data_IF_505807911305
#
_entry.id   IF_505807911305
#
_cell.length_a   1.000
_cell.length_b   1.000
_cell.length_c   1.000
_cell.angle_alpha   90.00
_cell.angle_beta   90.00
_cell.angle_gamma   90.00
#
_symmetry.space_group_name_H-M   'P 1'
#
loop_
_entity.id
_entity.type
_entity.pdbx_description
1 polymer ?
#
# COMPACT_ATOMS: atom_id res chain seq x y z
N UNK A 1 -4.92 -12.62 -22.64
CA UNK A 1 -6.59 -11.96 -23.13
C UNK A 1 -6.07 -11.05 -23.71
N UNK A 2 -6.69 -9.90 -24.43
CA UNK A 2 -6.46 -8.65 -24.43
C UNK A 2 -7.08 -7.95 -23.48
N UNK A 3 -5.89 -6.84 -23.08
CA UNK A 3 -5.69 -6.28 -21.69
C UNK A 3 -7.37 -5.14 -21.79
N UNK A 4 -8.39 -5.30 -20.94
CA UNK A 4 -9.32 -4.22 -20.57
C UNK A 4 -9.14 -2.89 -20.71
N UNK A 5 -9.47 -2.02 -21.65
CA UNK A 5 -9.09 -0.63 -21.68
C UNK A 5 -10.51 0.66 -21.50
N UNK A 6 -11.58 -0.36 -21.20
CA UNK A 6 -13.14 0.57 -21.16
C UNK A 6 -13.69 0.50 -19.82
N UNK A 7 -12.06 0.99 -18.44
CA UNK A 7 -12.87 1.32 -17.36
C UNK A 7 -13.10 2.64 -17.36
N UNK A 8 -14.16 2.42 -16.01
CA UNK A 8 -14.76 3.72 -15.45
C UNK A 8 -13.81 4.72 -14.99
N UNK A 9 -13.70 6.08 -15.40
CA UNK A 9 -12.98 7.11 -14.91
C UNK A 9 -13.18 6.69 -13.19
N UNK A 10 -11.46 6.94 -12.76
CA UNK A 10 -11.26 6.86 -11.18
C UNK A 10 -11.72 7.70 -10.24
N UNK A 11 -12.61 7.42 -9.14
CA UNK A 11 -13.65 8.34 -8.33
C UNK A 11 -12.56 8.18 -7.41
N UNK A 12 -12.07 7.07 -6.57
CA UNK A 12 -11.18 6.77 -5.17
C UNK A 12 -9.81 6.42 -5.71
N UNK A 13 -9.03 6.82 -4.99
CA UNK A 13 -7.58 6.68 -4.86
C UNK A 13 -7.42 6.48 -3.50
N UNK A 14 -6.85 5.16 -3.53
CA UNK A 14 -6.63 3.91 -1.90
C UNK A 14 -4.89 3.77 -2.08
N UNK A 15 -4.57 4.50 -0.66
CA UNK A 15 -2.91 4.32 -0.65
C UNK A 15 -2.53 2.88 0.28
N UNK A 16 -1.60 2.54 0.26
CA UNK A 16 -0.65 1.58 0.93
C UNK A 16 0.18 2.65 1.36
N UNK A 17 1.15 2.64 2.39
CA UNK A 17 1.78 3.48 3.62
C UNK A 17 3.51 3.09 3.30
N UNK A 18 3.91 1.95 3.27
CA UNK A 18 4.93 1.67 4.01
C UNK A 18 5.81 1.10 2.79
N UNK A 19 6.85 2.14 2.11
CA UNK A 19 7.68 2.21 0.71
C UNK A 19 6.74 2.55 -0.06
N UNK A 20 5.96 2.89 0.07
CA UNK A 20 5.14 3.38 -1.03
C UNK A 20 4.93 4.91 -0.76
N UNK A 21 4.20 5.53 -0.12
CA UNK A 21 4.21 6.99 0.29
C UNK A 21 5.69 7.38 1.34
N UNK A 22 5.98 6.63 1.81
CA UNK A 22 7.57 6.95 2.86
C UNK A 22 8.30 5.82 2.66
N UNK A 23 9.64 6.47 2.83
CA UNK A 23 11.29 5.27 2.78
C UNK A 23 11.60 4.58 3.93
N UNK A 24 9.68 3.98 4.55
CA UNK A 24 9.90 3.07 6.08
C UNK A 24 10.78 1.78 5.43
N UNK A 25 10.40 0.79 4.15
CA UNK A 25 10.83 -0.23 4.07
C UNK A 25 12.32 -0.30 3.93
N UNK A 26 13.29 0.44 3.64
CA UNK A 26 14.19 0.90 4.31
C UNK A 26 15.04 0.72 5.61
N UNK A 27 14.22 1.48 6.40
CA UNK A 27 14.72 1.56 7.41
C UNK A 27 13.83 0.38 8.61
N UNK A 28 12.58 0.15 8.26
CA UNK A 28 12.73 -1.51 8.21
C UNK A 28 13.52 -2.39 8.16
N UNK A 29 13.90 -2.88 7.09
CA UNK A 29 15.58 -3.69 6.79
C UNK A 29 16.70 -2.82 8.03
N UNK A 30 16.61 -1.76 7.71
CA UNK A 30 18.23 -1.34 8.80
C UNK A 30 17.37 -2.02 10.14
N UNK A 31 16.73 -1.78 10.89
CA UNK A 31 16.41 -2.11 12.03
C UNK A 31 16.22 -4.13 12.20
N UNK A 32 16.10 -4.25 11.40
CA UNK A 32 16.38 -6.20 11.33
C UNK A 32 17.66 -6.21 11.15
N UNK A 33 18.28 -5.62 10.33
CA UNK A 33 20.12 -6.17 10.30
C UNK A 33 20.81 -5.69 11.35
N UNK A 34 20.11 -4.79 12.10
CA UNK A 34 20.98 -4.33 13.28
C UNK A 34 20.44 -5.43 14.67
N UNK A 35 19.31 -5.92 14.27
CA UNK A 35 19.25 -7.23 15.26
C UNK A 35 19.89 -8.27 14.85
N UNK A 36 20.13 -8.71 13.93
CA UNK A 36 20.81 -9.92 13.08
C UNK A 36 21.88 -9.82 13.64
N UNK A 37 22.73 -8.72 13.82
CA UNK A 37 24.01 -8.62 13.31
C UNK A 37 24.51 -8.79 14.87
N UNK A 38 23.83 -8.34 15.72
CA UNK A 38 24.18 -8.80 17.54
C UNK A 38 24.35 -10.26 17.76
N UNK A 39 23.22 -10.70 17.14
CA UNK A 39 23.52 -12.40 17.37
C UNK A 39 24.42 -12.95 16.21
N UNK A 40 25.27 -12.63 15.39
CA UNK A 40 26.27 -12.89 14.87
C UNK A 40 25.40 -13.39 13.25
N UNK A 41 24.63 -13.12 12.43
CA UNK A 41 23.48 -13.61 11.48
C UNK A 41 24.02 -12.36 10.35
N UNK A 42 23.88 -13.01 9.29
CA UNK A 42 24.18 -11.32 8.32
C UNK A 42 23.02 -10.68 7.94
N UNK A 43 23.25 -9.86 6.84
CA UNK A 43 22.36 -8.99 6.37
C UNK A 43 20.49 -9.90 5.99
N UNK A 44 19.63 -9.81 6.24
CA UNK A 44 18.63 -10.02 5.54
C UNK A 44 18.54 -10.41 4.12
N UNK A 45 18.33 -11.25 3.26
CA UNK A 45 18.80 -11.15 1.92
C UNK A 45 16.69 -11.00 0.84
N UNK A 46 17.20 -10.34 0.31
CA UNK A 46 16.27 -9.66 -0.72
C UNK A 46 14.75 -10.92 -0.57
N UNK A 47 15.16 -11.93 -1.10
CA UNK A 47 14.28 -13.72 -0.83
C UNK A 47 13.63 -13.34 0.04
N UNK A 48 14.02 -13.07 0.99
CA UNK A 48 13.24 -12.98 2.97
C UNK A 48 12.44 -11.90 2.89
N UNK A 49 13.17 -10.42 2.63
CA UNK A 49 12.54 -8.63 2.50
C UNK A 49 11.21 -9.35 1.65
N UNK A 50 11.35 -9.57 0.47
CA UNK A 50 10.03 -9.74 -0.49
C UNK A 50 8.85 -11.09 0.04
N UNK A 51 9.43 -11.31 1.30
CA UNK A 51 7.80 -11.89 1.54
C UNK A 51 7.30 -11.21 2.77
N UNK A 52 8.02 -10.68 3.47
CA UNK A 52 7.68 -9.36 4.35
C UNK A 52 6.77 -8.35 4.29
N UNK A 53 7.49 -7.57 2.82
CA UNK A 53 6.74 -6.35 2.71
C UNK A 53 5.10 -6.63 2.27
N UNK A 54 4.44 -5.52 2.73
CA UNK A 54 3.07 -5.39 3.08
C UNK A 54 2.44 -6.29 3.82
N UNK A 55 3.16 -7.19 4.10
CA UNK A 55 1.64 -8.28 5.36
C UNK A 55 1.91 -7.54 6.85
N UNK A 56 0.64 -7.51 7.79
CA UNK A 56 0.58 -7.61 8.80
C UNK A 56 1.86 -8.37 9.52
N UNK A 57 2.23 -6.96 10.77
CA UNK A 57 2.89 -7.59 11.80
C UNK A 57 3.33 -8.92 11.87
N UNK A 58 2.25 -9.72 12.64
CA UNK A 58 2.13 -11.32 12.57
C UNK A 58 2.80 -11.76 11.52
N UNK A 59 1.95 -12.02 11.09
CA UNK A 59 2.35 -12.45 9.46
C UNK A 59 3.94 -12.37 9.37
N UNK A 60 4.27 -10.99 9.14
CA UNK A 60 5.53 -10.83 8.86
C UNK A 60 6.73 -11.32 9.90
N UNK A 61 6.20 -10.98 11.07
CA UNK A 61 7.24 -11.85 12.17
C UNK A 61 7.35 -13.28 12.22
N UNK A 62 6.52 -13.93 11.88
CA UNK A 62 6.65 -15.41 11.62
C UNK A 62 7.29 -15.81 10.87
N UNK A 63 6.93 -14.89 9.52
CA UNK A 63 8.35 -15.95 8.54
C UNK A 63 9.63 -15.14 8.66
N UNK A 64 9.94 -14.01 9.20
CA UNK A 64 11.57 -13.70 10.04
C UNK A 64 11.62 -14.83 10.88
N UNK A 65 10.99 -15.36 11.84
CA UNK A 65 11.25 -16.18 12.95
C UNK A 65 11.39 -17.42 12.52
N UNK A 66 10.31 -17.90 11.48
CA UNK A 66 10.42 -19.48 11.03
C UNK A 66 12.74 -19.43 10.07
N UNK A 67 12.94 -17.96 9.64
CA UNK A 67 14.01 -17.94 8.61
C UNK A 67 15.10 -17.45 9.67
N UNK A 68 15.08 -16.55 10.50
CA UNK A 68 16.08 -15.90 11.26
C UNK A 68 16.74 -17.03 12.48
N UNK A 69 15.49 -17.78 13.00
CA UNK A 69 15.98 -18.81 13.91
C UNK A 69 17.42 -18.30 14.89
N UNK A 70 16.56 -16.85 15.74
CA UNK A 70 17.47 -16.39 16.77
C UNK A 70 17.25 -16.45 18.34
N UNK A 71 18.08 -16.84 18.69
CA UNK A 71 18.17 -17.45 20.55
C UNK A 71 17.30 -16.02 20.89
N UNK A 72 15.97 -15.71 20.94
CA UNK A 72 14.92 -14.55 21.08
C UNK A 72 13.72 -15.54 21.38
N UNK A 73 12.82 -15.03 22.00
CA UNK A 73 11.63 -15.37 22.25
C UNK A 73 10.83 -14.20 21.42
N UNK A 74 9.66 -14.30 21.28
CA UNK A 74 8.88 -13.36 20.12
C UNK A 74 8.91 -11.78 20.73
N UNK A 75 8.96 -12.36 22.06
CA UNK A 75 8.64 -10.70 22.85
C UNK A 75 9.61 -10.21 22.82
N UNK A 76 10.88 -10.51 23.42
CA UNK A 76 12.43 -10.28 23.26
C UNK A 76 12.63 -9.25 22.10
N UNK A 77 12.80 -10.08 20.82
CA UNK A 77 12.55 -9.46 19.20
C UNK A 77 12.06 -8.80 19.20
N UNK A 78 10.56 -8.55 19.91
CA UNK A 78 9.93 -6.88 19.45
C UNK A 78 10.16 -6.15 20.22
N UNK A 79 10.60 -6.26 21.60
CA UNK A 79 11.07 -5.27 22.29
C UNK A 79 12.29 -4.76 21.81
N UNK A 80 13.40 -4.99 21.18
CA UNK A 80 14.59 -4.95 20.40
C UNK A 80 14.21 -4.20 19.03
N UNK A 81 13.21 -4.66 18.46
CA UNK A 81 12.87 -3.98 17.26
C UNK A 81 12.32 -2.53 17.75
N UNK A 82 11.61 -2.41 18.48
CA UNK A 82 10.82 -1.29 19.17
C UNK A 82 11.14 -0.39 19.27
N UNK A 83 12.51 -0.27 20.29
CA UNK A 83 13.67 0.56 20.02
C UNK A 83 14.43 1.29 19.31
N UNK A 84 14.80 0.31 17.97
CA UNK A 84 15.27 0.50 16.65
C UNK A 84 14.44 1.20 16.10
N UNK A 85 12.78 1.45 16.04
CA UNK A 85 11.88 1.93 15.48
C UNK A 85 11.20 3.26 16.19
N UNK A 86 11.92 3.12 17.21
CA UNK A 86 11.30 4.58 18.27
C UNK A 86 12.34 5.62 17.16
N UNK A 87 13.70 5.32 17.16
CA UNK A 87 14.76 5.97 16.80
C UNK A 87 14.54 6.46 15.22
N UNK A 88 14.40 5.65 14.48
CA UNK A 88 14.42 5.34 12.96
C UNK A 88 13.31 5.92 12.37
N UNK A 89 12.12 5.55 12.65
CA UNK A 89 11.04 6.00 12.36
C UNK A 89 11.07 7.46 11.88
N UNK A 90 10.98 8.30 13.44
CA UNK A 90 10.57 9.46 13.03
C UNK A 90 11.94 10.38 11.58
N UNK A 91 13.02 9.78 11.46
CA UNK A 91 13.64 9.93 10.28
C UNK A 91 13.31 9.78 8.69
N UNK A 92 11.95 8.84 8.77
CA UNK A 92 11.69 8.53 7.14
C UNK A 92 10.78 9.95 6.39
N UNK A 93 11.05 9.84 5.31
CA UNK A 93 11.19 10.71 4.09
C UNK A 93 9.86 10.54 2.81
N UNK A 94 9.43 11.08 2.39
CA UNK A 94 8.06 10.95 1.24
C UNK A 94 9.08 10.25 -0.07
N UNK A 95 8.47 9.55 -0.39
CA UNK A 95 8.96 8.73 -1.65
C UNK A 95 8.98 9.73 -2.68
N UNK A 96 10.04 9.61 -4.29
CA UNK A 96 9.89 10.83 -5.04
C UNK A 96 8.65 10.72 -5.63
N UNK A 97 7.78 11.45 -6.40
CA UNK A 97 6.93 12.35 -7.10
C UNK A 97 5.30 12.24 -5.60
N UNK A 98 5.60 11.51 -4.55
CA UNK A 98 4.40 11.46 -3.57
C UNK A 98 3.74 13.05 -3.38
N UNK A 99 4.84 13.72 -2.98
CA UNK A 99 3.97 14.94 -2.00
C UNK A 99 3.13 15.93 -3.80
N UNK A 100 3.51 15.37 -4.38
CA UNK A 100 2.91 16.61 -5.79
C UNK A 100 1.77 15.51 -6.64
N UNK A 101 2.11 13.97 -6.27
CA UNK A 101 0.75 13.24 -6.33
C UNK A 101 -0.85 13.53 -5.33
N UNK A 102 -0.10 13.36 -4.13
CA UNK A 102 -1.31 13.60 -2.99
C UNK A 102 -1.54 15.06 -3.03
N UNK A 103 -1.24 16.12 -3.55
CA UNK A 103 -1.46 17.84 -3.69
C UNK A 103 -1.97 17.75 -5.09
N UNK A 104 -1.98 16.93 -6.15
CA UNK A 104 -2.93 16.97 -7.21
C UNK A 104 -4.27 16.24 -7.44
N UNK A 105 -4.22 15.06 -6.62
CA UNK A 105 -5.25 14.66 -6.10
C UNK A 105 -5.84 15.32 -5.25
N UNK A 106 -5.58 16.00 -4.15
CA UNK A 106 -6.18 16.82 -3.35
C UNK A 106 -7.13 17.87 -4.14
N UNK A 107 -6.56 18.50 -5.02
CA UNK A 107 -7.25 19.89 -5.92
C UNK A 107 -8.05 19.34 -7.08
N UNK A 108 -8.25 18.20 -6.75
CA UNK A 108 -9.26 17.35 -7.88
C UNK A 108 -10.96 18.05 -7.97
N UNK A 109 -11.70 18.01 -8.63
CA UNK A 109 -13.24 18.95 -8.41
C UNK A 109 -13.02 19.91 -7.41
N UNK A 110 -12.32 20.72 -7.58
CA UNK A 110 -12.43 22.16 -7.12
C UNK A 110 -12.34 23.62 -8.62
N UNK A 111 -12.13 23.33 -9.70
CA UNK A 111 -12.42 23.70 -11.29
C UNK A 111 -14.25 23.74 -11.77
N UNK A 112 -14.51 25.17 -12.16
CA UNK A 112 -15.61 25.32 -12.17
C UNK A 112 -16.28 24.50 -14.15
N UNK A 113 -15.17 23.40 -14.59
CA UNK A 113 -16.24 22.63 -15.75
C UNK A 113 -16.31 21.76 -15.65
N UNK A 114 -17.39 21.47 -16.15
CA UNK A 114 -17.82 19.79 -16.39
C UNK A 114 -16.69 18.95 -16.69
N UNK A 115 -16.67 17.59 -15.85
CA UNK A 115 -16.20 16.51 -16.70
C UNK A 115 -15.40 15.74 -15.53
N UNK A 116 -14.96 15.72 -14.56
CA UNK A 116 -14.65 15.09 -13.75
C UNK A 116 -14.59 15.51 -12.15
N UNK A 117 -15.17 14.28 -11.08
CA UNK A 117 -15.87 14.95 -9.88
C UNK A 117 -14.45 14.41 -9.10
N UNK A 118 -14.50 15.13 -7.65
CA UNK A 118 -13.59 14.77 -6.99
C UNK A 118 -13.27 13.46 -6.56
N UNK A 119 -11.94 13.71 -6.67
CA UNK A 119 -11.21 11.90 -6.13
C UNK A 119 -11.29 12.09 -4.59
N UNK A 120 -11.89 10.87 -3.94
CA UNK A 120 -11.64 10.53 -2.74
C UNK A 120 -10.64 9.64 -2.50
N UNK A 121 -9.63 10.42 -1.54
CA UNK A 121 -8.22 9.69 -0.60
C UNK A 121 -8.76 8.66 0.65
N UNK A 122 -8.08 7.58 0.55
CA UNK A 122 -7.81 6.66 1.66
C UNK A 122 -6.73 5.71 2.34
N UNK A 123 -6.24 6.25 3.05
CA UNK A 123 -4.99 5.64 3.57
C UNK A 123 -5.31 3.87 3.78
N UNK A 124 -4.68 2.99 3.62
CA UNK A 124 -4.75 1.72 4.22
C UNK A 124 -3.17 0.87 4.24
N UNK A 125 -2.79 0.71 5.35
CA UNK A 125 -1.87 0.68 5.91
C UNK A 125 -1.82 -1.01 6.81
N UNK A 126 -1.14 -1.54 6.75
CA UNK A 126 -0.97 -3.09 7.39
C UNK A 126 0.22 -2.58 8.92
N UNK A 127 0.39 -1.51 9.08
CA UNK A 127 0.91 -0.48 10.23
C UNK A 127 -0.08 0.07 11.15
N UNK A 128 0.23 -1.09 12.55
CA UNK A 128 -0.74 -0.43 13.26
C UNK A 128 -0.22 1.05 14.08
N UNK A 129 -1.62 1.62 14.78
CA UNK A 129 -1.53 2.79 15.33
C UNK A 129 -0.11 3.63 15.88
N UNK A 130 0.25 3.08 16.84
CA UNK A 130 1.66 3.04 17.51
C UNK A 130 2.60 3.47 16.35
N UNK A 131 2.95 2.78 15.10
CA UNK A 131 3.96 2.85 14.69
C UNK A 131 3.26 3.98 13.29
N UNK A 132 1.96 3.90 12.88
CA UNK A 132 1.81 4.70 11.91
C UNK A 132 2.13 6.43 12.33
N UNK A 133 1.41 6.42 14.00
CA UNK A 133 2.10 7.90 14.50
C UNK A 133 3.36 8.20 14.54
N UNK A 134 4.37 7.39 15.02
CA UNK A 134 6.06 7.83 14.65
C UNK A 134 6.34 7.46 13.35
N UNK A 135 5.91 7.53 12.64
CA UNK A 135 6.10 7.42 11.06
C UNK A 135 5.98 8.57 10.68
N UNK A 136 4.81 9.06 11.26
CA UNK A 136 4.04 10.40 10.03
C UNK A 136 3.64 11.71 10.74
N UNK A 137 4.36 11.49 12.28
CA UNK A 137 4.05 13.12 13.55
C UNK A 137 4.64 13.88 12.88
N UNK A 138 5.78 13.93 12.41
CA UNK A 138 6.55 14.79 11.61
C UNK A 138 6.67 15.07 10.31
N UNK A 139 5.26 14.26 9.57
CA UNK A 139 4.83 14.61 8.30
C UNK A 139 3.22 14.84 8.26
N UNK A 140 2.91 16.00 8.93
CA UNK A 140 1.46 16.09 9.37
C UNK A 140 0.64 16.56 8.04
N UNK A 141 1.48 17.74 7.43
CA UNK A 141 0.98 17.92 5.92
C UNK A 141 0.62 17.14 4.56
N UNK A 142 1.78 16.17 4.97
CA UNK A 142 1.33 15.26 3.73
C UNK A 142 0.43 14.35 4.15
N UNK A 143 0.30 13.99 5.05
CA UNK A 143 -0.88 12.84 5.30
C UNK A 143 -2.28 13.44 5.71
N UNK A 144 -2.49 15.00 6.14
CA UNK A 144 -3.51 15.71 6.09
C UNK A 144 -4.66 15.97 5.36
N UNK A 145 -4.15 14.77 3.94
CA UNK A 145 -5.29 15.14 2.86
C UNK A 145 -6.03 13.71 3.03
N UNK A 146 -5.36 12.65 3.75
CA UNK A 146 -6.51 11.31 4.39
C UNK A 146 -7.31 12.23 5.69
N UNK A 147 -8.56 11.97 5.62
CA UNK A 147 -9.61 12.59 6.81
C UNK A 147 -9.36 11.02 7.91
N UNK A 148 -9.28 11.22 8.76
CA UNK A 148 -9.14 10.68 10.31
C UNK A 148 -10.49 9.62 10.17
N UNK A 149 -10.98 9.22 9.44
CA UNK A 149 -12.47 8.05 9.28
C UNK A 149 -12.28 7.59 8.08
N UNK A 150 -11.13 8.21 7.41
CA UNK A 150 -11.13 7.08 5.97
C UNK A 150 -9.34 6.57 6.19
N UNK A 151 -8.73 6.29 7.47
CA UNK A 151 -7.36 5.70 7.71
C UNK A 151 -7.90 4.85 8.01
N UNK A 152 -7.91 3.39 7.35
CA UNK A 152 -7.31 2.23 7.92
C UNK A 152 -6.42 1.53 8.03
N UNK A 153 -6.04 1.05 9.48
CA UNK A 153 -4.96 0.73 10.35
C UNK A 153 -5.00 -0.82 10.35
N UNK A 154 -3.65 -1.24 10.81
CA UNK A 154 -3.35 -2.78 10.26
C UNK A 154 -3.98 -3.50 11.95
N UNK A 155 -4.04 -2.74 12.88
CA UNK A 155 -5.17 -2.93 13.97
C UNK A 155 -6.72 -2.24 14.33
N UNK A 156 -6.67 -1.94 13.07
CA UNK A 156 -8.20 -1.26 12.95
C UNK A 156 -9.36 -2.40 13.51
N UNK A 157 -9.75 -2.23 14.37
CA UNK A 157 -10.66 -3.48 14.77
C UNK A 157 -12.41 -3.59 14.10
N UNK A 158 -12.34 -2.80 12.96
CA UNK A 158 -13.43 -3.38 12.01
C UNK A 158 -12.53 -4.38 10.96
N UNK A 159 -11.31 -4.51 11.24
CA UNK A 159 -10.92 -5.49 10.47
C UNK A 159 -10.90 -6.95 11.24
N UNK A 160 -11.51 -8.07 10.47
CA UNK A 160 -11.29 -9.27 11.33
C UNK A 160 -10.08 -9.92 11.62
N UNK A 161 -9.55 -10.65 12.74
CA UNK A 161 -8.25 -11.38 12.63
C UNK A 161 -7.58 -12.01 11.80
N UNK A 162 -6.73 -11.52 11.26
CA UNK A 162 -6.01 -12.91 10.40
C UNK A 162 -6.59 -12.25 8.55
N UNK A 163 -7.48 -11.22 8.84
CA UNK A 163 -7.96 -10.49 7.17
C UNK A 163 -7.08 -9.32 6.43
N UNK A 164 -5.97 -9.12 7.01
CA UNK A 164 -4.68 -8.30 6.58
C UNK A 164 -4.71 -8.47 5.16
N UNK A 165 -3.79 -8.00 4.44
CA UNK A 165 -3.19 -8.01 3.22
C UNK A 165 -2.12 -9.61 3.69
N UNK A 166 -2.39 -10.64 2.04
CA UNK A 166 -3.05 -9.89 0.75
C UNK A 166 -4.53 -10.73 0.77
N UNK A 167 -5.14 -10.12 2.10
CA UNK A 167 -6.68 -10.50 1.64
C UNK A 167 -7.31 -9.18 1.36
N UNK A 168 -8.82 -8.62 0.81
CA UNK A 168 -9.06 -7.29 0.33
C UNK A 168 -9.36 -6.41 1.20
N UNK A 169 -10.05 -6.92 2.87
CA UNK A 169 -10.68 -6.40 3.29
C UNK A 169 -10.41 -5.30 3.95
N UNK A 170 -8.96 -4.86 3.74
CA UNK A 170 -8.32 -3.57 4.14
C UNK A 170 -8.94 -2.70 3.03
N UNK A 171 -8.46 -3.02 1.74
CA UNK A 171 -9.26 -2.06 0.64
C UNK A 171 -10.38 -1.66 1.13
N UNK A 172 -11.20 -3.19 0.81
CA UNK A 172 -12.61 -2.86 0.85
C UNK A 172 -13.35 -1.75 2.55
N UNK A 173 -12.76 -1.92 3.35
CA UNK A 173 -13.10 -1.08 4.52
C UNK A 173 -12.38 0.67 4.02
N UNK A 174 -11.31 0.40 3.29
CA UNK A 174 -10.91 2.14 2.97
C UNK A 174 -12.30 2.19 2.34
N UNK A 175 -12.48 1.27 1.04
CA UNK A 175 -13.42 1.87 0.23
C UNK A 175 -14.77 2.34 1.01
N UNK A 176 -15.52 1.41 1.56
CA UNK A 176 -16.37 1.54 3.02
C UNK A 176 -16.19 2.85 3.22
N UNK A 177 -15.13 3.43 4.19
CA UNK A 177 -14.87 4.77 4.50
C UNK A 177 -14.99 5.52 3.63
N UNK A 178 -14.46 5.69 2.58
CA UNK A 178 -14.86 6.85 1.72
C UNK A 178 -16.14 6.95 0.89
N UNK A 179 -17.61 5.61 1.05
CA UNK A 179 -18.77 5.42 0.46
C UNK A 179 -19.37 6.09 1.68
N UNK A 180 -19.17 5.56 3.40
CA UNK A 180 -19.85 6.37 4.47
C UNK A 180 -19.58 7.86 4.57
N UNK A 181 -18.50 8.47 3.90
CA UNK A 181 -18.67 10.16 3.91
C UNK A 181 -18.32 10.77 2.64
N UNK A 182 -19.33 10.09 2.10
CA UNK A 182 -19.27 11.07 0.57
C UNK A 182 -20.40 12.09 0.67
N UNK A 183 -20.04 13.24 -0.18
CA UNK A 183 -21.41 14.43 0.09
C UNK A 183 -22.55 13.61 -0.63
N UNK A 184 -23.69 14.74 0.56
CA UNK A 184 -25.38 14.13 0.16
C UNK A 184 -25.28 14.22 -1.31
N UNK A 185 -25.70 13.08 -2.49
CA UNK A 185 -26.46 12.91 -3.80
C UNK A 185 -24.94 12.50 -4.43
N UNK A 186 -23.89 12.47 -4.07
CA UNK A 186 -23.01 11.61 -4.67
C UNK A 186 -23.21 10.21 -4.47
N UNK A 187 -23.19 9.25 -5.91
CA UNK A 187 -23.38 7.92 -5.85
C UNK A 187 -22.54 7.13 -4.83
N UNK A 188 -22.76 5.82 -3.84
CA UNK A 188 -21.55 5.00 -4.13
C UNK A 188 -20.68 4.61 -5.03
N UNK A 189 -19.20 4.56 -4.68
CA UNK A 189 -18.09 4.54 -5.37
C UNK A 189 -17.96 2.95 -5.46
N UNK A 190 -18.04 2.40 -6.55
CA UNK A 190 -17.85 0.92 -7.04
C UNK A 190 -16.28 0.47 -7.04
N UNK A 191 -15.75 -0.87 -6.92
CA UNK A 191 -14.36 -1.03 -6.87
C UNK A 191 -13.59 -0.76 -8.07
N UNK A 192 -14.65 -0.81 -9.38
CA UNK A 192 -13.57 -0.62 -10.59
C UNK A 192 -13.48 0.83 -10.86
N UNK A 193 -13.78 1.54 -9.81
CA UNK A 193 -13.87 2.91 -10.33
C UNK A 193 -12.78 3.38 -8.81
N UNK A 194 -12.25 2.42 -8.34
CA UNK A 194 -10.96 2.68 -7.25
C UNK A 194 -9.66 2.36 -8.02
N UNK A 195 -8.46 3.07 -8.12
CA UNK A 195 -7.58 2.99 -7.66
C UNK A 195 -6.44 2.84 -6.46
N UNK A 196 -6.60 1.69 -6.29
CA UNK A 196 -4.97 1.34 -5.60
C UNK A 196 -3.74 1.76 -6.00
N UNK A 197 -2.50 1.94 -4.80
CA UNK A 197 -1.43 2.37 -5.01
C UNK A 197 -0.54 1.59 -3.84
N UNK A 198 0.36 0.60 -4.26
CA UNK A 198 1.26 -0.30 -3.58
C UNK A 198 2.45 -0.55 -3.99
N UNK A 199 3.20 -1.01 -3.38
CA UNK A 199 4.39 -1.03 -3.52
C UNK A 199 5.14 -2.76 -3.15
N UNK A 200 3.75 -3.39 -2.90
CA UNK A 200 4.53 -4.88 -2.31
C UNK A 200 3.61 -6.24 -2.68
N UNK A 201 4.08 -7.34 -2.87
CA UNK A 201 3.24 -8.01 -3.88
C UNK A 201 2.47 -8.71 -3.30
N UNK A 202 1.73 -8.90 -1.68
CA UNK A 202 0.18 -9.23 -1.30
C UNK A 202 -0.67 -8.06 -1.25
N UNK A 203 -0.02 -6.93 -1.44
CA UNK A 203 -0.57 -5.53 -1.83
C UNK A 203 -1.35 -5.85 -2.89
N UNK A 204 -0.74 -5.95 -3.81
CA UNK A 204 -1.38 -5.88 -5.22
C UNK A 204 -2.09 -6.73 -5.13
N UNK A 205 -1.51 -8.39 -4.56
CA UNK A 205 -2.95 -9.62 -4.74
C UNK A 205 -4.34 -9.03 -3.84
N UNK A 206 -4.35 -7.97 -2.60
CA UNK A 206 -5.12 -7.50 -1.81
C UNK A 206 -5.98 -7.05 -2.67
N UNK A 207 -5.38 -5.70 -3.68
CA UNK A 207 -5.95 -4.88 -4.48
C UNK A 207 -6.80 -5.28 -5.54
N UNK A 208 -6.36 -6.56 -6.19
CA UNK A 208 -6.78 -7.01 -7.14
C UNK A 208 -8.31 -8.11 -6.79
N UNK A 209 -7.91 -8.45 -5.39
CA UNK A 209 -9.13 -9.15 -4.97
C UNK A 209 -10.26 -8.49 -4.23
N UNK A 210 -9.85 -6.71 -3.93
CA UNK A 210 -11.31 -5.89 -3.97
C UNK A 210 -11.83 -6.24 -4.86
N UNK A 211 -11.75 -6.07 -6.32
CA UNK A 211 -12.01 -5.85 -7.25
C UNK A 211 -11.67 -4.69 -7.73
N UNK A 212 -10.44 -3.85 -7.44
CA UNK A 212 -9.70 -2.55 -7.90
C UNK A 212 -8.66 -2.73 -8.85
N UNK A 213 -8.26 -1.41 -9.79
CA UNK A 213 -7.59 -1.21 -10.35
C UNK A 213 -6.21 -0.61 -9.40
N UNK A 214 -5.00 -1.12 -10.24
CA UNK A 214 -3.72 -1.46 -8.81
C UNK A 214 -2.61 -0.98 -9.33
N UNK A 215 -1.97 0.33 -9.11
CA UNK A 215 -0.71 1.15 -9.58
C UNK A 215 0.51 -0.07 -8.30
N UNK A 216 1.34 -0.79 -9.36
CA UNK A 216 2.36 -1.16 -8.87
C UNK A 216 3.59 -0.76 -8.63
N UNK A 217 3.99 -0.30 -7.57
CA UNK A 217 5.36 0.57 -7.79
C UNK A 217 6.15 0.47 -6.45
N UNK A 218 7.10 -0.90 -6.87
CA UNK A 218 7.82 -2.19 -5.82
C UNK A 218 8.79 -0.88 -5.56
N UNK A 219 9.90 -1.57 -4.74
CA UNK A 219 11.00 -1.06 -4.38
C UNK A 219 12.09 -1.55 -5.69
N UNK A 220 13.28 -1.04 -6.80
CA UNK A 220 13.71 -2.06 -7.61
C UNK A 220 14.43 -3.53 -7.68
N UNK A 221 14.38 -3.37 -5.93
CA UNK A 221 15.13 -4.89 -5.75
C UNK A 221 13.55 -5.96 -5.73
N UNK A 222 12.86 -5.06 -5.28
CA UNK A 222 11.46 -6.55 -5.05
C UNK A 222 11.03 -6.64 -6.45
N UNK A 223 11.80 -5.65 -7.49
CA UNK A 223 11.17 -5.92 -8.75
C UNK A 223 12.08 -7.16 -9.16
N UNK A 224 13.43 -6.94 -9.02
CA UNK A 224 14.21 -7.85 -9.78
C UNK A 224 14.12 -9.36 -8.72
N UNK A 225 14.00 -9.25 -7.68
CA UNK A 225 13.57 -10.71 -6.75
C UNK A 225 12.28 -11.48 -8.29
N UNK A 226 11.41 -10.75 -8.36
CA UNK A 226 9.73 -11.21 -9.09
C UNK A 226 10.23 -11.26 -10.50
N UNK A 227 11.38 -11.19 -10.78
CA UNK A 227 11.65 -10.71 -12.37
C UNK A 227 11.55 -12.05 -12.94
N UNK A 228 10.43 -11.90 -14.58
CA UNK A 228 10.20 -12.84 -15.11
C UNK A 228 8.57 -13.83 -14.63
N UNK A 229 8.03 -12.82 -13.39
CA UNK A 229 6.75 -13.55 -12.34
C UNK A 229 5.81 -11.77 -12.57
N UNK A 230 5.99 -10.98 -13.26
CA UNK A 230 5.33 -9.56 -12.96
C UNK A 230 4.16 -9.68 -13.35
N UNK A 231 3.78 -10.80 -14.44
CA UNK A 231 2.53 -10.35 -14.75
C UNK A 231 1.62 -11.47 -13.73
N UNK A 232 2.32 -12.35 -13.06
CA UNK A 232 1.64 -12.83 -11.96
C UNK A 232 1.62 -12.34 -11.03
N UNK A 233 2.34 -11.09 -10.74
CA UNK A 233 1.99 -10.20 -9.42
C UNK A 233 0.92 -9.29 -9.73
N UNK A 234 0.70 -8.85 -11.12
CA UNK A 234 -0.45 -7.63 -11.79
C UNK A 234 -1.18 -8.70 -11.34
N UNK A 235 -1.71 -9.76 -11.84
CA UNK A 235 -2.72 -10.28 -11.86
C UNK A 235 -3.36 -11.01 -10.65
N UNK A 236 -2.44 -10.66 -9.73
CA UNK A 236 -3.03 -10.73 -7.75
C UNK A 236 -2.47 -12.72 -8.03
N UNK A 237 -1.69 -13.25 -8.91
CA UNK A 237 -1.52 -14.50 -8.72
C UNK A 237 -0.60 -15.36 -8.42
N UNK A 238 0.26 -14.44 -7.32
CA UNK A 238 1.30 -14.98 -6.39
C UNK A 238 1.54 -16.25 -5.53
N UNK A 239 0.21 -15.89 -5.22
CA UNK A 239 -0.70 -17.23 -4.29
C UNK A 239 -0.58 -17.17 -2.67
N UNK A 240 0.03 -15.96 -2.59
CA UNK A 240 0.89 -15.08 -1.27
C UNK A 240 -0.64 -15.63 -0.05
N UNK A 241 -1.71 -15.92 -0.36
CA UNK A 241 -2.91 -15.45 0.35
C UNK A 241 -3.49 -17.56 0.23
N UNK A 242 -2.40 -18.17 0.05
CA UNK A 242 -2.44 -19.58 0.36
C UNK A 242 -3.70 -20.05 -0.48
N UNK A 243 -4.61 -20.80 -0.02
CA UNK A 243 -5.87 -22.05 -0.47
C UNK A 243 -6.73 -20.78 -0.32
N UNK A 244 -6.86 -19.93 -0.40
CA UNK A 244 -7.89 -18.53 -0.56
C UNK A 244 -8.46 -18.77 -1.91
N UNK A 245 -9.62 -18.77 -2.37
CA UNK A 245 -10.63 -18.44 -3.55
C UNK A 245 -10.04 -18.00 -4.52
N UNK A 246 -9.54 -18.60 -5.30
CA UNK A 246 -8.83 -18.05 -6.77
C UNK A 246 -9.32 -17.41 -7.54
N UNK A 247 -10.54 -17.34 -7.63
CA UNK A 247 -11.93 -16.77 -8.31
C UNK A 247 -11.65 -15.30 -8.17
N UNK A 248 -11.35 -15.18 -6.98
CA UNK A 248 -11.16 -12.87 -6.89
C UNK A 248 -9.88 -13.05 -7.54
N UNK A 249 -8.82 -13.26 -8.18
CA UNK A 249 -7.63 -12.83 -8.94
C UNK A 249 -7.92 -12.68 -10.21
N UNK A 250 -7.11 -12.08 -11.16
CA UNK A 250 -6.86 -11.29 -12.46
C UNK A 250 -6.56 -12.54 -13.24
N UNK A 251 -6.31 -11.91 -14.31
CA UNK A 251 -5.32 -12.65 -15.76
C UNK A 251 -4.51 -12.00 -15.94
N UNK A 252 -3.06 -12.81 -16.08
CA UNK A 252 -2.26 -12.00 -16.53
C UNK A 252 -2.53 -11.18 -17.94
N UNK A 253 -1.79 -9.69 -17.94
CA UNK A 253 -2.13 -8.67 -18.91
C UNK A 253 -4.03 -8.52 -18.52
N UNK A 254 -4.29 -8.99 -18.02
CA UNK A 254 -5.96 -8.14 -18.05
C UNK A 254 -6.42 -6.85 -17.99
N UNK A 255 -5.22 -5.49 -17.76
CA UNK A 255 -4.91 -4.75 -17.92
C UNK A 255 -5.63 -3.53 -16.49
N UNK A 256 -5.63 -4.64 -15.64
CA UNK A 256 -6.18 -3.82 -14.13
C UNK A 256 -5.11 -3.18 -13.21
N UNK A 257 -4.61 -3.87 -13.57
CA UNK A 257 -3.04 -3.68 -13.00
C UNK A 257 -2.00 -3.44 -13.88
N UNK A 258 -1.11 -2.26 -13.30
CA UNK A 258 0.53 -1.72 -13.81
C UNK A 258 1.43 -1.64 -13.37
N UNK A 259 2.73 -1.95 -13.60
CA UNK A 259 3.92 -1.50 -12.88
C UNK A 259 4.16 0.03 -13.11
N UNK A 260 4.37 1.04 -12.61
CA UNK A 260 5.47 2.12 -12.21
C UNK A 260 6.57 2.03 -11.69
N UNK A 261 7.45 2.27 -12.42
CA UNK A 261 8.93 3.16 -11.50
C UNK A 261 8.67 3.62 -10.71
N UNK A 262 8.47 4.69 -10.77
CA UNK A 262 7.80 5.89 -10.17
C UNK A 262 6.65 6.57 -10.26
N UNK A 263 6.32 7.29 -9.20
CA UNK A 263 4.96 7.78 -8.99
C UNK A 263 5.42 9.29 -9.35
N UNK A 264 6.29 10.11 -9.64
CA UNK A 264 6.87 10.85 -10.87
C UNK A 264 5.72 11.37 -11.85
N UNK A 265 5.55 12.63 -12.27
CA UNK A 265 4.78 12.84 -13.40
C UNK A 265 3.75 11.64 -14.01
N UNK A 266 2.54 11.32 -12.87
CA UNK A 266 1.62 10.34 -13.01
C UNK A 266 0.79 10.70 -14.16
N UNK A 267 0.14 9.63 -14.72
CA UNK A 267 -0.21 9.62 -15.90
C UNK A 267 -2.24 9.64 -15.84
N UNK A 268 -2.32 10.81 -14.93
CA UNK A 268 -3.76 11.30 -14.69
C UNK A 268 -5.15 10.84 -15.85
N UNK A 269 -4.64 12.00 -16.70
CA UNK A 269 -5.41 11.64 -17.99
C UNK A 269 -6.24 10.20 -18.52
N UNK A 270 -4.91 8.93 -18.23
CA UNK A 270 -5.12 7.35 -18.57
C UNK A 270 -6.11 7.08 -17.20
N UNK A 271 -6.57 7.37 -16.20
CA UNK A 271 -7.46 7.03 -15.66
C UNK A 271 -8.55 8.13 -15.35
N UNK A 272 -8.82 8.54 -16.30
CA UNK A 272 -10.10 10.16 -16.24
C UNK A 272 -10.03 10.75 -14.84
N UNK A 273 -8.26 11.14 -14.11
CA UNK A 273 -8.60 12.00 -13.06
C UNK A 273 -7.89 13.24 -13.95
N UNK A 274 -8.99 14.32 -13.63
CA UNK A 274 -8.57 15.60 -14.03
C UNK A 274 -7.81 16.84 -12.93
N UNK A 275 -6.65 17.04 -12.87
CA UNK A 275 -6.11 18.10 -11.93
C UNK A 275 -6.24 19.29 -12.23
N UNK A 276 -6.47 20.37 -11.73
CA UNK A 276 -6.28 21.52 -11.79
C UNK A 276 -4.96 22.00 -12.22
N UNK A 277 -4.79 22.69 -13.14
CA UNK A 277 -3.27 23.51 -13.34
C UNK A 277 -2.78 23.64 -12.04
N UNK A 278 -1.93 23.58 -11.14
CA UNK A 278 -1.11 24.04 -10.64
C UNK A 278 -0.70 25.74 -11.01
N UNK A 279 -1.76 26.55 -10.10
CA UNK A 279 -1.79 27.61 -9.64
C UNK A 279 -0.64 28.83 -9.87
N UNK A 280 -0.70 29.88 -10.88
CA UNK A 280 -0.09 30.76 -10.94
C UNK A 280 -0.27 31.48 -9.59
#
# INVERSE_FOLDING_TARGET
MAPRTDFPPIRACLFDMDGLLIDTEDLYTLCVNLVLEKYGKGPMPWSIKARLQGRPGPAANKIFQDWAQLPLTHEEYIAELSVLQQKLFPTTKPLPGVPQLLADLNTTGKGDGAGAGKVHLALATSSHEGNFRIKTSHLGDLFSVFPEERRVLGDDTRLQPGRGKPLPDIFLLALKTINDTLPAGERPIAPEECLVFEDSVPGVEAGRRAGMRVIWCPHPMLKKEVAGREEEVLAGRTGEAGDVDLHQVGEPGDGWAEYLETLEAFPYDKYGIVVAPAGQ
#
